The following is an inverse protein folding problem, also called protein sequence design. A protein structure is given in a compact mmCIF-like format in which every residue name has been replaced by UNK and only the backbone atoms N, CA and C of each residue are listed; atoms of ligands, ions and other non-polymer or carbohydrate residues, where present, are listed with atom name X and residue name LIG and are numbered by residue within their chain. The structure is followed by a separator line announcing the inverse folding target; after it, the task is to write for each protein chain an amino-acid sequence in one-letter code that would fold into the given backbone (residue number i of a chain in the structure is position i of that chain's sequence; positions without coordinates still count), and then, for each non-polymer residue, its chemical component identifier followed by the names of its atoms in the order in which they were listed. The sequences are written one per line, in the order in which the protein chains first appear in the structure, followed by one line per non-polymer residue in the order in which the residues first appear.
data_IF_467368364899
#
_entry.id   IF_467368364899
#
_cell.length_a   1.000
_cell.length_b   1.000
_cell.length_c   1.000
_cell.angle_alpha   90.00
_cell.angle_beta   90.00
_cell.angle_gamma   90.00
#
_symmetry.space_group_name_H-M   'P 1'
#
loop_
_entity.id
_entity.type
_entity.pdbx_description
1 polymer ?
#
# COMPACT_ATOMS: atom_id res chain seq x y z
N UNK A 1 -8.60 37.01 64.38
CA UNK A 1 -9.32 37.63 65.17
C UNK A 1 -10.93 37.35 64.52
N UNK A 2 -11.91 37.03 65.38
CA UNK A 2 -12.93 36.78 64.26
C UNK A 2 -14.15 37.74 63.85
N UNK A 3 -14.89 37.60 62.78
CA UNK A 3 -15.53 38.63 61.94
C UNK A 3 -16.74 37.31 62.67
N UNK A 4 -17.69 37.99 63.30
CA UNK A 4 -19.09 37.49 64.21
C UNK A 4 -19.90 37.89 62.88
N UNK A 5 -20.65 36.65 62.73
CA UNK A 5 -22.00 36.14 61.84
C UNK A 5 -23.01 37.02 62.64
N UNK A 6 -23.34 37.91 62.07
CA UNK A 6 -25.02 38.80 61.95
C UNK A 6 -25.82 37.57 62.00
N UNK A 7 -26.92 37.41 63.35
CA UNK A 7 -27.91 37.03 63.63
C UNK A 7 -28.94 37.31 62.81
N UNK A 8 -29.84 36.33 62.49
CA UNK A 8 -30.81 36.84 61.52
C UNK A 8 -32.19 37.02 62.69
N UNK A 9 -32.81 38.17 62.48
CA UNK A 9 -34.14 38.50 62.83
C UNK A 9 -35.31 37.55 62.72
N UNK A 10 -35.81 37.23 63.73
CA UNK A 10 -36.96 36.17 63.62
C UNK A 10 -38.32 36.74 63.26
N UNK A 11 -39.24 36.42 62.01
CA UNK A 11 -40.33 37.03 61.27
C UNK A 11 -40.15 37.31 59.80
N UNK A 12 -39.01 37.38 59.27
CA UNK A 12 -39.03 38.17 57.80
C UNK A 12 -38.97 36.60 56.47
N UNK A 13 -40.46 37.03 56.26
CA UNK A 13 -40.49 35.38 55.39
C UNK A 13 -39.34 35.39 54.32
N UNK A 14 -38.54 34.38 53.88
CA UNK A 14 -37.96 34.44 52.95
C UNK A 14 -38.35 34.24 51.73
N UNK A 15 -37.71 35.45 50.54
CA UNK A 15 -38.54 35.48 49.63
C UNK A 15 -38.13 34.66 48.79
N UNK A 16 -39.22 33.45 47.90
CA UNK A 16 -39.13 32.75 47.33
C UNK A 16 -38.26 32.92 45.89
N UNK A 17 -36.59 31.98 45.92
CA UNK A 17 -36.27 31.90 44.83
C UNK A 17 -36.67 32.00 43.47
N UNK A 18 -37.18 33.04 42.61
CA UNK A 18 -37.57 32.72 41.57
C UNK A 18 -36.64 31.73 40.51
N UNK A 19 -36.32 30.75 40.25
CA UNK A 19 -35.87 30.32 39.02
C UNK A 19 -35.95 30.82 37.63
N UNK A 20 -35.27 31.25 37.38
CA UNK A 20 -35.29 31.75 36.26
C UNK A 20 -35.78 30.69 34.74
N UNK A 21 -37.00 31.30 34.01
CA UNK A 21 -37.07 30.01 33.06
C UNK A 21 -36.56 29.71 32.02
N UNK A 22 -36.10 28.42 32.29
CA UNK A 22 -35.00 27.98 31.43
C UNK A 22 -35.16 28.02 30.11
N UNK A 23 -35.15 29.12 29.07
CA UNK A 23 -35.45 29.11 27.69
C UNK A 23 -34.43 28.49 27.24
N UNK A 24 -34.73 27.24 26.06
CA UNK A 24 -33.92 26.18 25.43
C UNK A 24 -32.86 26.94 24.34
N UNK A 25 -32.62 28.44 24.88
CA UNK A 25 -31.37 28.93 24.05
C UNK A 25 -29.81 29.14 24.56
N UNK A 26 -30.05 28.01 25.74
CA UNK A 26 -28.98 27.58 26.82
C UNK A 26 -28.45 26.55 26.90
N UNK A 27 -28.69 25.60 25.59
CA UNK A 27 -28.58 24.14 25.27
C UNK A 27 -27.27 24.30 24.81
N UNK A 28 -26.23 24.98 25.43
CA UNK A 28 -24.62 24.50 25.03
C UNK A 28 -24.28 23.98 26.83
N UNK A 29 -24.39 23.02 27.01
CA UNK A 29 -24.05 22.39 28.14
C UNK A 29 -22.53 22.09 27.23
N UNK A 30 -21.50 22.95 27.33
CA UNK A 30 -20.03 23.06 27.58
C UNK A 30 -19.71 22.34 28.91
N UNK A 31 -19.90 20.97 28.68
CA UNK A 31 -19.30 20.03 29.52
C UNK A 31 -17.90 20.25 30.31
N UNK A 32 -18.18 20.60 31.29
CA UNK A 32 -16.91 21.14 32.50
C UNK A 32 -15.97 19.67 32.38
N UNK A 33 -14.58 19.69 32.47
CA UNK A 33 -13.60 18.91 32.29
C UNK A 33 -13.95 18.40 34.24
N UNK A 34 -13.13 17.05 34.35
CA UNK A 34 -12.99 16.74 35.96
C UNK A 34 -12.58 17.97 37.10
N UNK A 35 -12.09 19.07 36.33
CA UNK A 35 -11.97 19.87 37.04
C UNK A 35 -12.14 21.25 37.53
N UNK A 36 -13.70 21.64 36.60
CA UNK A 36 -14.31 22.87 36.70
C UNK A 36 -13.65 23.71 35.35
N UNK A 37 -12.66 23.20 34.81
CA UNK A 37 -12.17 24.27 33.42
C UNK A 37 -12.89 24.02 31.90
N UNK A 38 -13.26 24.93 31.42
CA UNK A 38 -14.55 24.89 30.31
C UNK A 38 -13.31 23.99 29.42
N UNK A 39 -13.99 23.40 28.64
CA UNK A 39 -13.45 22.00 27.48
C UNK A 39 -13.39 23.19 25.98
N UNK A 40 -12.22 23.06 25.40
CA UNK A 40 -11.64 23.34 24.59
C UNK A 40 -12.89 22.91 23.47
N UNK A 41 -12.99 23.54 22.56
CA UNK A 41 -13.83 22.73 21.20
C UNK A 41 -13.19 21.15 20.71
N UNK A 42 -13.45 20.85 20.50
CA UNK A 42 -12.84 19.41 19.63
C UNK A 42 -11.98 18.50 20.13
N UNK A 43 -11.96 18.72 21.70
CA UNK A 43 -10.93 17.89 22.60
C UNK A 43 -12.21 16.58 23.27
N UNK A 44 -13.12 16.60 23.15
CA UNK A 44 -13.95 15.19 23.67
C UNK A 44 -15.31 15.18 22.32
N UNK A 45 -15.17 13.77 22.29
CA UNK A 45 -16.49 13.21 21.26
C UNK A 45 -15.78 12.76 20.42
N UNK A 46 -16.61 12.29 19.39
CA UNK A 46 -16.43 11.41 18.13
C UNK A 46 -14.93 12.47 17.22
N UNK A 47 -15.47 13.82 17.63
CA UNK A 47 -14.35 14.80 16.63
C UNK A 47 -13.23 14.51 17.24
N UNK A 48 -12.79 14.45 18.32
CA UNK A 48 -11.22 13.88 19.27
C UNK A 48 -10.79 12.73 18.68
N UNK A 49 -11.16 11.80 18.05
CA UNK A 49 -10.50 10.18 17.80
C UNK A 49 -10.12 10.48 16.26
N UNK A 50 -10.83 10.70 15.47
CA UNK A 50 -10.21 11.41 14.40
C UNK A 50 -9.40 12.45 13.29
N UNK A 51 -8.49 12.43 12.74
CA UNK A 51 -7.93 13.48 12.37
C UNK A 51 -7.49 13.65 10.68
N UNK A 52 -8.12 14.64 9.91
CA UNK A 52 -8.03 14.71 8.76
C UNK A 52 -6.23 14.36 7.82
N UNK A 53 -6.64 13.64 6.67
CA UNK A 53 -5.59 13.28 6.28
C UNK A 53 -4.09 14.52 6.38
N UNK A 54 -4.55 15.73 5.88
CA UNK A 54 -3.32 17.00 6.21
C UNK A 54 -2.77 17.13 7.78
N UNK A 55 -3.44 17.09 8.60
CA UNK A 55 -3.37 16.89 10.09
C UNK A 55 -2.28 15.75 10.24
N UNK A 56 -2.36 14.42 9.31
CA UNK A 56 -1.50 13.41 9.67
C UNK A 56 -0.72 13.08 9.04
N UNK A 57 -0.18 14.28 7.95
CA UNK A 57 1.01 14.37 7.11
C UNK A 57 1.91 15.64 7.77
N UNK A 58 1.11 16.48 8.60
CA UNK A 58 1.83 16.94 9.28
C UNK A 58 2.54 16.52 10.63
N UNK A 59 1.87 15.58 11.29
CA UNK A 59 2.06 15.22 12.45
C UNK A 59 3.35 14.16 11.94
N UNK A 60 2.91 13.00 11.16
CA UNK A 60 4.22 12.19 10.57
C UNK A 60 5.85 12.94 9.77
N UNK A 61 5.45 14.44 9.42
CA UNK A 61 6.62 14.56 8.64
C UNK A 61 7.05 14.01 7.26
N UNK A 62 5.65 13.13 6.70
CA UNK A 62 6.19 12.35 5.33
C UNK A 62 5.54 12.98 4.30
N UNK A 63 6.15 13.10 3.17
CA UNK A 63 4.74 13.35 1.95
C UNK A 63 3.70 12.42 1.54
N UNK A 64 2.98 12.45 0.90
CA UNK A 64 1.82 12.41 0.33
C UNK A 64 1.94 10.76 -0.06
N UNK A 65 2.88 10.91 -0.68
CA UNK A 65 3.53 9.22 -1.58
C UNK A 65 3.67 8.18 -0.72
N UNK A 66 4.57 8.52 0.25
CA UNK A 66 5.11 7.96 1.45
C UNK A 66 4.26 7.26 2.41
N UNK A 67 2.95 8.24 2.28
CA UNK A 67 2.20 8.11 3.26
C UNK A 67 0.91 7.24 2.87
N UNK A 68 0.65 7.17 1.67
CA UNK A 68 0.01 6.49 0.83
C UNK A 68 0.37 4.71 0.92
N UNK A 69 1.75 4.91 0.64
CA UNK A 69 2.45 3.56 1.02
C UNK A 69 2.32 3.07 1.73
N UNK A 70 2.74 3.51 3.21
CA UNK A 70 2.78 3.69 4.89
C UNK A 70 1.58 2.77 4.94
N UNK A 71 0.12 3.99 4.62
CA UNK A 71 -1.16 3.23 4.61
C UNK A 71 -1.49 1.99 4.14
N UNK A 72 -0.95 1.29 3.41
CA UNK A 72 -1.27 0.02 2.42
C UNK A 72 -0.52 -0.76 2.94
N UNK A 73 0.98 -0.64 2.91
CA UNK A 73 1.59 -1.87 3.78
C UNK A 73 1.27 -1.83 4.99
N UNK A 74 0.83 -1.01 5.90
CA UNK A 74 -0.19 -1.29 7.37
C UNK A 74 -1.34 -1.90 7.23
N UNK A 75 -1.94 -1.58 6.11
CA UNK A 75 -3.74 -2.15 6.07
C UNK A 75 -4.84 -0.67 6.86
N UNK A 76 -3.85 0.10 6.98
CA UNK A 76 -4.79 1.49 7.34
C UNK A 76 -5.76 2.44 6.45
N UNK A 77 -6.90 1.99 6.40
CA UNK A 77 -7.84 2.18 5.55
C UNK A 77 -8.52 3.72 6.28
N UNK A 78 -8.72 5.07 4.98
CA UNK A 78 -9.91 6.31 5.86
C UNK A 78 -11.06 5.54 6.28
N UNK A 79 -11.52 6.35 7.06
CA UNK A 79 -12.88 5.82 8.07
C UNK A 79 -13.83 7.61 7.81
N UNK A 80 -14.91 7.19 7.65
CA UNK A 80 -16.13 8.28 7.55
C UNK A 80 -16.83 8.53 8.76
N UNK A 81 -16.63 9.25 9.71
CA UNK A 81 -16.69 9.49 11.07
C UNK A 81 -17.97 10.50 10.83
N UNK A 82 -19.35 9.99 11.37
CA UNK A 82 -21.28 10.22 11.61
C UNK A 82 -20.94 11.89 12.06
N UNK A 83 -19.80 11.74 12.65
CA UNK A 83 -19.66 13.49 13.05
C UNK A 83 -18.09 14.28 12.98
N UNK A 84 -18.45 14.69 11.22
CA UNK A 84 -17.07 15.26 10.70
C UNK A 84 -16.47 16.44 11.17
N UNK A 85 -15.19 16.63 11.80
CA UNK A 85 -14.91 17.63 12.57
C UNK A 85 -14.49 19.15 11.74
N UNK A 86 -13.76 18.41 10.04
CA UNK A 86 -13.99 19.71 9.10
C UNK A 86 -14.92 19.07 7.84
N UNK A 87 -14.88 19.64 7.17
CA UNK A 87 -15.19 19.68 5.46
C UNK A 87 -15.94 18.16 4.84
N UNK A 88 -17.16 18.03 4.74
CA UNK A 88 -17.36 16.58 4.41
C UNK A 88 -16.71 15.68 3.22
N UNK A 89 -15.67 16.73 2.62
CA UNK A 89 -14.95 15.98 1.41
C UNK A 89 -13.53 15.72 2.11
N UNK A 90 -13.28 15.49 3.19
CA UNK A 90 -12.03 14.75 3.87
C UNK A 90 -11.98 13.76 4.42
N UNK A 91 -10.38 12.96 3.72
CA UNK A 91 -10.89 11.62 4.43
C UNK A 91 -9.76 11.64 5.63
N UNK A 92 -10.54 11.07 6.69
CA UNK A 92 -10.23 11.15 8.26
C UNK A 92 -9.28 9.54 8.35
N UNK A 93 -8.48 9.38 9.71
CA UNK A 93 -8.07 8.42 10.11
C UNK A 93 -8.17 8.25 11.25
N UNK A 94 -8.09 7.35 12.27
CA UNK A 94 -8.31 7.36 13.60
C UNK A 94 -6.80 7.74 14.40
N UNK A 95 -6.62 8.21 15.56
CA UNK A 95 -5.91 8.62 16.09
C UNK A 95 -5.30 7.60 16.24
N UNK A 96 -5.78 6.26 16.72
CA UNK A 96 -4.81 5.58 17.31
C UNK A 96 -4.04 5.00 16.11
N UNK A 97 -4.14 4.55 14.88
CA UNK A 97 -4.03 4.30 14.06
C UNK A 97 -2.21 5.05 13.05
N UNK A 98 -2.91 6.19 13.66
CA UNK A 98 -1.98 7.17 13.18
C UNK A 98 -0.39 7.26 14.39
N UNK A 99 -1.06 7.09 15.63
CA UNK A 99 -0.08 6.55 16.60
C UNK A 99 0.74 5.38 16.20
N UNK A 100 0.19 4.48 15.81
CA UNK A 100 0.94 2.98 15.22
C UNK A 100 1.92 3.21 14.58
N UNK A 101 1.16 4.15 13.24
CA UNK A 101 2.30 4.78 11.76
C UNK A 101 3.56 5.59 12.80
N UNK A 102 3.57 6.34 13.92
CA UNK A 102 4.57 6.99 14.43
C UNK A 102 5.57 5.84 15.04
N UNK A 103 5.12 4.93 15.08
CA UNK A 103 6.33 3.26 16.03
C UNK A 103 6.44 3.05 14.93
N UNK A 104 6.81 2.92 13.43
CA UNK A 104 6.92 2.02 12.87
C UNK A 104 8.18 1.75 12.04
N UNK A 105 8.96 1.20 11.71
CA UNK A 105 10.36 1.41 11.37
C UNK A 105 10.85 1.56 9.95
N UNK A 106 10.06 1.12 9.12
CA UNK A 106 10.01 1.34 7.84
C UNK A 106 9.88 3.10 7.50
N UNK A 107 8.94 4.24 8.44
CA UNK A 107 9.42 5.39 8.63
C UNK A 107 10.97 5.94 8.55
N UNK A 108 11.48 5.29 9.30
CA UNK A 108 13.31 5.39 9.88
C UNK A 108 13.78 5.38 8.26
N UNK A 109 13.50 4.09 7.84
CA UNK A 109 13.58 3.58 5.81
C UNK A 109 13.35 4.83 5.02
N UNK A 110 11.99 5.38 5.23
CA UNK A 110 11.99 6.68 3.95
C UNK A 110 12.75 7.76 4.32
N UNK A 111 12.74 7.58 5.96
CA UNK A 111 13.69 8.94 5.99
C UNK A 111 15.02 8.95 5.72
N UNK A 112 15.63 7.82 5.64
CA UNK A 112 16.87 6.70 5.33
C UNK A 112 17.11 7.06 3.63
N UNK A 113 16.44 7.30 3.08
CA UNK A 113 15.81 7.08 1.67
C UNK A 113 16.07 8.18 0.78
N UNK A 114 14.89 9.10 1.41
CA UNK A 114 15.04 10.34 0.94
C UNK A 114 16.68 11.01 1.73
N UNK A 115 16.84 11.09 2.36
CA UNK A 115 18.69 11.69 2.63
C UNK A 115 19.77 11.15 1.51
N UNK A 116 19.58 9.78 1.17
CA UNK A 116 19.99 9.10 0.44
C UNK A 116 20.06 9.74 -0.89
N UNK A 117 18.45 10.06 -1.43
CA UNK A 117 18.24 10.70 -2.38
C UNK A 117 18.97 12.12 -3.01
N UNK A 118 18.83 12.66 -1.52
CA UNK A 118 19.86 14.12 -1.70
C UNK A 118 21.23 13.92 -1.88
N UNK A 119 21.71 12.88 -1.12
CA UNK A 119 23.28 12.59 -1.28
C UNK A 119 23.80 12.37 -3.10
N UNK A 120 22.88 11.35 -3.60
CA UNK A 120 22.91 11.01 -4.90
C UNK A 120 22.76 12.11 -5.69
N UNK A 121 21.46 13.47 -5.79
CA UNK A 121 21.04 14.04 -6.18
C UNK A 121 22.69 15.30 -6.41
N UNK A 122 23.06 15.69 -5.50
CA UNK A 122 23.94 16.43 -5.21
C UNK A 122 25.61 16.38 -5.92
N UNK A 123 25.28 14.43 -5.78
CA UNK A 123 26.77 13.90 -6.56
C UNK A 123 26.52 14.21 -8.39
N UNK A 124 25.66 14.10 -8.49
CA UNK A 124 24.75 14.02 -9.70
C UNK A 124 24.85 15.44 -10.51
N UNK A 125 24.41 16.78 -9.72
CA UNK A 125 24.62 17.97 -9.88
C UNK A 125 25.98 18.45 -9.72
N UNK A 126 27.15 17.93 -9.27
CA UNK A 126 28.85 18.14 -9.66
C UNK A 126 29.04 17.70 -10.64
N UNK A 127 28.32 16.83 -11.62
CA UNK A 127 29.04 16.10 -12.45
C UNK A 127 29.64 14.74 -11.99
N UNK A 128 29.96 14.47 -10.68
CA UNK A 128 30.27 13.16 -10.08
C UNK A 128 29.91 12.06 -10.49
N UNK A 129 29.78 11.45 -11.79
CA UNK A 129 29.35 10.15 -12.51
C UNK A 129 29.43 9.01 -11.45
N UNK A 130 30.77 8.78 -11.47
CA UNK A 130 31.44 7.04 -10.75
C UNK A 130 30.90 7.66 -8.54
N UNK A 131 30.94 8.89 -8.63
CA UNK A 131 30.69 8.63 -7.14
C UNK A 131 29.12 8.39 -7.24
N UNK A 132 28.24 8.64 -8.19
CA UNK A 132 27.21 8.87 -8.46
C UNK A 132 26.59 7.01 -8.62
N UNK A 133 26.96 6.87 -9.21
CA UNK A 133 26.82 5.12 -9.30
C UNK A 133 27.10 4.02 -8.05
N UNK A 134 28.39 4.76 -7.52
CA UNK A 134 29.02 4.06 -6.23
C UNK A 134 27.78 4.49 -5.50
N UNK A 135 27.43 5.29 -5.29
CA UNK A 135 26.48 5.55 -4.48
C UNK A 135 25.13 4.86 -4.16
N UNK A 136 24.15 4.89 -5.65
CA UNK A 136 23.15 4.04 -6.29
C UNK A 136 23.80 2.92 -5.51
N UNK A 137 24.66 1.98 -5.90
CA UNK A 137 25.01 0.68 -5.21
C UNK A 137 24.89 0.23 -4.17
N UNK A 138 24.99 1.37 -2.96
CA UNK A 138 24.67 1.37 -1.60
C UNK A 138 23.35 1.91 -1.27
N UNK A 139 21.98 1.64 -2.48
CA UNK A 139 20.49 2.12 -1.81
C UNK A 139 20.13 1.31 -0.55
N UNK A 140 19.40 2.10 0.09
CA UNK A 140 19.40 1.48 1.40
C UNK A 140 17.83 0.55 0.96
N UNK A 141 17.83 -0.23 1.28
CA UNK A 141 16.56 -1.12 1.01
C UNK A 141 15.70 -1.58 2.30
N UNK A 142 14.25 -1.96 2.26
CA UNK A 142 13.86 -2.70 3.75
C UNK A 142 12.94 -3.62 3.40
N UNK A 143 12.93 -4.40 4.42
CA UNK A 143 12.34 -5.45 4.58
C UNK A 143 10.63 -5.15 5.15
N UNK A 144 9.88 -6.30 4.50
CA UNK A 144 8.46 -6.06 4.48
C UNK A 144 8.33 -7.30 5.80
N UNK A 145 9.15 -8.15 6.11
CA UNK A 145 9.27 -9.26 7.05
C UNK A 145 8.24 -9.26 8.45
N UNK A 146 8.33 -8.38 9.20
CA UNK A 146 7.98 -7.82 10.33
C UNK A 146 5.85 -7.52 10.15
N UNK A 147 5.91 -6.86 9.04
CA UNK A 147 4.60 -6.39 8.84
C UNK A 147 3.70 -7.54 8.40
N UNK A 148 4.15 -8.56 7.76
CA UNK A 148 3.71 -9.83 7.39
C UNK A 148 3.06 -10.72 8.30
N UNK A 149 3.89 -10.91 9.38
CA UNK A 149 4.42 -11.26 11.37
C UNK A 149 3.30 -11.03 11.88
N UNK A 150 3.11 -9.74 12.11
CA UNK A 150 2.31 -8.69 12.78
C UNK A 150 0.80 -8.79 11.92
N UNK A 151 0.57 -8.89 11.01
CA UNK A 151 -0.60 -8.83 10.29
C UNK A 151 -1.47 -10.34 10.57
N UNK A 152 -0.35 -11.43 10.11
CA UNK A 152 -0.94 -12.71 10.25
C UNK A 152 -0.48 -13.44 11.55
N UNK A 153 -0.56 -13.18 12.67
CA UNK A 153 0.02 -14.53 13.45
C UNK A 153 -0.06 -15.67 13.58
N UNK A 154 -1.17 -16.13 12.78
CA UNK A 154 -1.35 -17.47 12.25
C UNK A 154 -1.65 -17.62 10.70
N UNK A 155 -1.11 -18.99 10.38
CA UNK A 155 -1.40 -19.03 9.55
C UNK A 155 -2.42 -19.71 8.75
N UNK A 156 -3.56 -19.50 8.87
CA UNK A 156 -4.95 -19.79 8.60
C UNK A 156 -5.35 -18.37 7.88
N UNK A 157 -4.96 -17.30 8.91
CA UNK A 157 -5.20 -16.36 8.44
C UNK A 157 -4.46 -15.49 7.64
N UNK A 158 -3.24 -16.20 7.32
CA UNK A 158 -2.21 -15.57 5.71
C UNK A 158 -3.20 -16.55 4.93
N UNK A 159 -4.02 -17.49 5.13
CA UNK A 159 -4.18 -18.20 4.16
C UNK A 159 -5.44 -17.42 3.41
N UNK A 160 -6.49 -17.05 4.44
CA UNK A 160 -7.68 -16.04 3.89
C UNK A 160 -7.14 -15.02 2.93
N UNK A 161 -6.47 -14.56 3.36
CA UNK A 161 -6.14 -13.47 2.31
C UNK A 161 -5.34 -13.72 1.01
N UNK A 162 -4.78 -14.69 0.99
CA UNK A 162 -4.27 -15.40 -0.51
C UNK A 162 -5.30 -14.94 -1.75
N UNK A 163 -6.10 -14.71 -1.85
CA UNK A 163 -6.93 -14.50 -2.95
C UNK A 163 -7.01 -14.21 -3.44
N UNK A 164 -6.69 -12.58 -3.17
CA UNK A 164 -6.72 -10.92 -3.67
C UNK A 164 -4.93 -11.00 -4.03
N UNK A 165 -3.99 -11.71 -3.35
CA UNK A 165 -2.70 -11.59 -3.80
C UNK A 165 -2.55 -12.65 -5.15
N UNK A 166 -3.04 -13.67 -5.28
CA UNK A 166 -2.73 -14.58 -6.35
C UNK A 166 -3.32 -13.71 -7.66
N UNK A 167 -4.63 -13.06 -7.30
CA UNK A 167 -5.32 -12.47 -8.48
C UNK A 167 -4.36 -11.48 -8.75
N UNK A 168 -4.21 -10.88 -8.05
CA UNK A 168 -3.15 -9.45 -8.92
C UNK A 168 -1.71 -10.06 -9.34
N UNK A 169 -1.35 -10.71 -8.61
CA UNK A 169 0.35 -11.68 -9.63
C UNK A 169 -0.03 -12.44 -10.62
N UNK A 170 -1.42 -12.99 -10.58
CA UNK A 170 -1.44 -13.34 -12.17
C UNK A 170 -2.20 -12.29 -12.80
N UNK A 171 -2.53 -11.30 -12.13
CA UNK A 171 -2.59 -10.05 -13.55
C UNK A 171 -1.54 -9.11 -13.92
N UNK A 172 -0.54 -9.36 -13.45
CA UNK A 172 0.46 -8.53 -13.51
C UNK A 172 1.99 -9.24 -13.85
N UNK A 173 1.46 -10.70 -14.06
CA UNK A 173 2.24 -11.81 -14.76
C UNK A 173 2.01 -11.31 -16.19
N UNK A 174 0.65 -11.21 -16.61
CA UNK A 174 0.04 -10.98 -17.85
C UNK A 174 0.25 -9.55 -18.48
N UNK A 175 0.60 -8.64 -18.03
CA UNK A 175 0.64 -7.61 -17.99
C UNK A 175 1.85 -6.96 -18.94
N UNK A 176 1.79 -6.11 -19.66
CA UNK A 176 2.97 -6.06 -20.51
C UNK A 176 4.31 -5.02 -19.68
N UNK A 177 5.62 -5.05 -20.07
CA UNK A 177 6.44 -4.01 -18.86
C UNK A 177 6.20 -2.76 -19.66
N UNK A 178 5.16 -1.84 -19.31
CA UNK A 178 5.17 -0.73 -19.29
C UNK A 178 4.96 0.62 -18.28
N UNK A 179 5.37 1.82 -18.82
CA UNK A 179 5.50 2.82 -17.79
C UNK A 179 6.35 2.88 -16.51
N UNK A 180 5.54 2.60 -15.18
CA UNK A 180 5.84 2.35 -13.98
C UNK A 180 6.29 0.81 -13.92
N UNK A 181 5.71 -0.10 -14.81
CA UNK A 181 5.72 -1.55 -14.03
C UNK A 181 7.39 -1.76 -14.79
N UNK A 182 7.79 -2.35 -13.81
CA UNK A 182 9.58 -2.69 -14.26
C UNK A 182 9.50 -4.26 -14.87
N UNK A 183 9.84 -4.20 -15.93
CA UNK A 183 10.63 -6.23 -16.48
C UNK A 183 10.24 -6.87 -15.19
N UNK A 184 11.15 -6.76 -14.55
CA UNK A 184 11.78 -7.65 -13.30
C UNK A 184 10.73 -7.80 -12.07
N UNK A 185 9.75 -7.04 -12.39
CA UNK A 185 8.76 -7.38 -10.97
C UNK A 185 7.85 -8.24 -11.95
N UNK A 186 7.24 -8.29 -12.89
CA UNK A 186 6.83 -8.46 -13.72
C UNK A 186 6.84 -10.03 -13.71
N UNK A 187 8.72 -10.42 -13.92
CA UNK A 187 9.14 -11.44 -14.18
C UNK A 187 9.04 -12.41 -12.77
N UNK A 188 9.15 -11.50 -11.88
CA UNK A 188 8.94 -12.27 -10.56
C UNK A 188 7.59 -12.43 -10.35
N UNK A 189 6.43 -11.92 -10.57
CA UNK A 189 5.31 -12.06 -10.65
C UNK A 189 5.03 -13.29 -11.54
N UNK A 190 5.53 -13.37 -12.50
CA UNK A 190 4.89 -15.19 -13.20
C UNK A 190 5.82 -15.94 -12.40
N UNK A 191 7.06 -16.30 -11.52
CA UNK A 191 7.43 -17.27 -11.22
C UNK A 191 6.95 -17.41 -9.98
N UNK A 192 6.06 -16.89 -9.33
CA UNK A 192 5.46 -16.57 -8.13
C UNK A 192 4.29 -17.62 -8.79
N UNK A 193 3.16 -17.22 -9.55
CA UNK A 193 1.87 -17.61 -10.14
C UNK A 193 2.65 -19.19 -10.56
N UNK A 194 3.72 -19.77 -10.92
CA UNK A 194 4.54 -20.61 -11.13
C UNK A 194 4.39 -21.88 -10.50
N UNK A 195 4.94 -21.38 -9.23
CA UNK A 195 5.17 -21.71 -7.70
C UNK A 195 4.01 -22.13 -7.08
N UNK A 196 3.19 -21.27 -7.33
CA UNK A 196 2.10 -21.80 -6.69
C UNK A 196 1.48 -22.63 -7.62
N UNK A 197 1.38 -22.54 -8.75
CA UNK A 197 0.38 -23.70 -9.60
C UNK A 197 0.91 -24.53 -9.66
N UNK A 198 2.22 -25.21 -9.71
CA UNK A 198 3.47 -26.25 -9.10
C UNK A 198 2.91 -26.98 -7.65
N UNK A 199 2.41 -25.89 -6.57
CA UNK A 199 2.14 -26.42 -5.37
C UNK A 199 0.69 -26.86 -5.15
N UNK A 200 -0.05 -26.56 -6.07
CA UNK A 200 -1.77 -27.07 -6.23
C UNK A 200 -1.69 -28.43 -6.61
N UNK A 201 -1.16 -28.14 -8.67
CA UNK A 201 -0.84 -29.23 -9.11
C UNK A 201 -0.21 -30.50 -8.13
N UNK A 202 0.83 -30.77 -7.18
CA UNK A 202 1.48 -31.58 -6.48
C UNK A 202 0.98 -31.96 -5.18
N UNK A 203 0.28 -31.17 -4.55
CA UNK A 203 -0.70 -31.35 -3.86
C UNK A 203 -2.21 -32.04 -4.06
N UNK A 204 -2.43 -31.89 -5.02
CA UNK A 204 -3.89 -32.44 -5.90
C UNK A 204 -5.07 -31.46 -4.95
N UNK A 205 -4.66 -29.85 -5.16
CA UNK A 205 -5.69 -29.48 -4.20
C UNK A 205 -6.59 -28.54 -4.81
N UNK A 206 -6.89 -28.52 -5.79
CA UNK A 206 -7.77 -27.97 -6.78
C UNK A 206 -9.34 -28.92 -6.67
N UNK A 207 -9.95 -28.04 -6.43
CA UNK A 207 -11.81 -28.56 -6.45
C UNK A 207 -12.52 -27.90 -7.54
N UNK A 208 -12.37 -26.59 -8.00
CA UNK A 208 -13.61 -25.87 -8.44
C UNK A 208 -12.71 -25.02 -9.57
N UNK A 209 -13.68 -25.69 -10.58
CA UNK A 209 -13.26 -24.61 -11.73
C UNK A 209 -13.85 -23.68 -13.21
N UNK A 210 -13.76 -22.87 -13.29
CA UNK A 210 -14.99 -21.80 -13.70
C UNK A 210 -14.48 -21.30 -14.51
N UNK A 211 -14.74 -20.93 -16.10
CA UNK A 211 -14.43 -20.51 -17.09
C UNK A 211 -15.10 -19.67 -17.68
N UNK A 212 -15.21 -17.98 -17.29
CA UNK A 212 -15.43 -16.94 -17.75
C UNK A 212 -15.00 -15.75 -18.58
N UNK A 213 -16.06 -14.76 -18.91
CA UNK A 213 -15.80 -13.73 -19.72
C UNK A 213 -13.99 -13.08 -19.68
N UNK A 214 -13.74 -13.20 -18.19
CA UNK A 214 -13.04 -12.23 -17.71
C UNK A 214 -11.40 -13.10 -17.42
N UNK A 215 -11.63 -14.35 -17.20
CA UNK A 215 -10.32 -15.39 -17.13
C UNK A 215 -11.35 -16.26 -16.38
N UNK A 216 -9.99 -17.21 -16.25
CA UNK A 216 -10.39 -18.70 -15.27
C UNK A 216 -10.45 -18.65 -13.83
N UNK A 217 -11.51 -18.61 -12.70
CA UNK A 217 -11.73 -18.73 -11.97
C UNK A 217 -11.17 -20.43 -11.39
N UNK A 218 -10.58 -20.27 -10.37
CA UNK A 218 -9.88 -21.46 -9.78
C UNK A 218 -10.33 -21.64 -8.57
N UNK A 219 -10.54 -22.75 -7.75
CA UNK A 219 -10.48 -22.09 -6.32
C UNK A 219 -9.90 -24.10 -5.75
N UNK A 220 -8.94 -24.07 -4.85
CA UNK A 220 -7.93 -24.81 -4.13
C UNK A 220 -8.27 -24.98 -2.41
N UNK A 221 -8.29 -26.31 -1.80
CA UNK A 221 -8.66 -26.40 -1.06
C UNK A 221 -6.94 -26.64 -0.61
N UNK A 222 -6.47 -25.55 0.32
CA UNK A 222 -5.27 -25.12 0.94
C UNK A 222 -5.55 -25.36 2.56
N UNK A 223 -5.48 -26.65 2.92
CA UNK A 223 -6.05 -27.24 4.70
C UNK A 223 -7.23 -27.38 4.93
N UNK A 224 -7.59 -25.87 5.52
CA UNK A 224 -9.28 -26.14 5.69
C UNK A 224 -9.68 -24.94 5.53
N UNK A 225 -9.02 -24.11 4.17
CA UNK A 225 -9.72 -22.82 3.86
C UNK A 225 -9.66 -22.81 2.16
N UNK A 226 -10.99 -22.70 1.55
CA UNK A 226 -11.20 -22.50 0.38
C UNK A 226 -10.33 -21.50 -0.16
N UNK A 227 -9.17 -21.78 -1.30
CA UNK A 227 -8.67 -19.87 -1.76
C UNK A 227 -9.24 -19.93 -2.88
N UNK A 228 -9.23 -18.99 -3.64
CA UNK A 228 -10.19 -18.46 -5.01
C UNK A 228 -9.57 -17.44 -5.63
N UNK A 229 -8.95 -17.74 -6.73
CA UNK A 229 -8.30 -16.57 -7.56
C UNK A 229 -8.58 -16.82 -9.33
N UNK A 230 -8.42 -15.52 -9.32
CA UNK A 230 -8.44 -15.70 -10.97
C UNK A 230 -7.38 -15.52 -11.60
N UNK A 231 -7.00 -16.07 -12.87
CA UNK A 231 -6.03 -16.02 -13.91
C UNK A 231 -6.64 -15.26 -15.22
N UNK A 232 -6.11 -14.27 -15.43
CA UNK A 232 -7.17 -13.27 -16.71
C UNK A 232 -6.66 -14.11 -18.13
N UNK A 233 -7.06 -14.07 -19.45
CA UNK A 233 -7.07 -14.97 -20.33
C UNK A 233 -5.45 -13.61 -20.54
N UNK A 234 -4.80 -14.83 -22.13
CA UNK A 234 -3.56 -14.54 -22.21
C UNK A 234 -3.68 -13.89 -23.09
N UNK A 235 -4.40 -12.13 -23.16
CA UNK A 235 -4.60 -11.67 -24.28
C UNK A 235 -3.44 -10.30 -24.07
N UNK A 236 -3.41 -9.59 -25.03
CA UNK A 236 -2.41 -8.31 -25.54
C UNK A 236 -3.17 -6.96 -24.56
N UNK A 237 -3.15 -6.55 -22.90
CA UNK A 237 -4.01 -5.87 -22.33
C UNK A 237 -3.58 -4.72 -22.97
N UNK A 238 -4.44 -3.43 -23.17
CA UNK A 238 -4.09 -2.01 -23.36
C UNK A 238 -3.92 -1.50 -21.92
N UNK A 239 -3.11 -0.98 -21.35
CA UNK A 239 -2.99 -0.41 -20.48
C UNK A 239 -3.57 1.25 -20.15
N UNK A 240 -5.25 1.08 -19.23
CA UNK A 240 -5.90 2.26 -19.35
C UNK A 240 -5.17 3.59 -18.28
N UNK A 241 -5.25 4.79 -18.97
CA UNK A 241 -4.53 5.44 -17.68
C UNK A 241 -5.36 5.90 -16.72
N UNK A 242 -6.70 5.85 -16.79
CA UNK A 242 -7.08 5.85 -15.41
C UNK A 242 -6.50 5.66 -14.00
N UNK A 243 -5.73 4.46 -13.81
CA UNK A 243 -5.77 3.32 -12.89
C UNK A 243 -4.11 3.39 -12.31
N UNK A 244 -4.24 3.95 -11.08
CA UNK A 244 -3.28 4.45 -10.80
C UNK A 244 -2.44 3.12 -10.06
N UNK A 245 -1.23 2.78 -10.88
CA UNK A 245 -0.33 1.88 -11.02
C UNK A 245 0.78 2.06 -10.18
N UNK A 246 1.53 3.17 -9.64
CA UNK A 246 1.80 3.48 -8.30
C UNK A 246 1.26 2.79 -6.96
N UNK A 247 -0.02 2.65 -6.61
CA UNK A 247 -1.06 2.09 -5.96
C UNK A 247 -0.85 0.50 -5.97
N UNK A 248 -1.05 0.02 -7.14
CA UNK A 248 -1.56 -1.25 -6.85
C UNK A 248 0.72 -1.92 -6.81
N UNK A 249 1.48 -1.32 -7.36
CA UNK A 249 2.29 -1.78 -7.11
C UNK A 249 3.00 -1.68 -5.93
N UNK A 250 2.87 -0.96 -4.38
CA UNK A 250 2.66 -1.35 -3.23
C UNK A 250 1.81 -2.39 -2.72
N UNK A 251 0.78 -2.64 -3.44
CA UNK A 251 0.28 -3.89 -3.19
C UNK A 251 0.83 -5.39 -3.12
N UNK A 252 1.37 -4.84 -4.47
CA UNK A 252 2.18 -6.37 -4.94
C UNK A 252 2.83 -6.43 -4.20
N UNK A 253 3.84 -5.53 -3.78
CA UNK A 253 5.28 -5.91 -3.14
C UNK A 253 5.32 -6.38 -2.18
N UNK A 254 3.55 -6.16 -1.28
CA UNK A 254 3.34 -6.79 0.29
C UNK A 254 2.77 -8.13 -0.22
N UNK A 255 2.28 -8.53 -1.12
CA UNK A 255 1.54 -9.63 -1.57
C UNK A 255 2.78 -10.71 -2.28
N UNK A 256 3.77 -10.18 -2.41
CA UNK A 256 5.24 -10.76 -2.88
C UNK A 256 5.88 -11.04 -1.83
N UNK A 257 6.14 -10.42 -0.56
CA UNK A 257 6.49 -11.17 0.45
C UNK A 257 5.53 -11.81 1.27
N UNK A 258 4.42 -12.06 1.12
CA UNK A 258 3.03 -12.90 2.00
C UNK A 258 3.19 -13.83 1.19
N UNK A 259 3.14 -14.01 -0.40
CA UNK A 259 3.03 -15.37 -0.61
C UNK A 259 4.35 -15.95 -0.66
N UNK A 260 5.99 -15.04 -0.63
CA UNK A 260 6.88 -16.05 -0.48
C UNK A 260 7.12 -16.87 1.38
N UNK A 261 6.27 -15.95 2.02
CA UNK A 261 5.80 -16.69 3.77
C UNK A 261 5.12 -17.83 3.56
N UNK A 262 3.81 -17.92 2.56
CA UNK A 262 2.62 -18.87 2.45
C UNK A 262 3.46 -20.19 1.46
N UNK A 263 4.25 -19.52 0.80
CA UNK A 263 4.52 -20.85 -0.26
C UNK A 263 6.13 -21.65 0.41
N UNK A 264 6.34 -20.98 1.44
CA UNK A 264 7.80 -21.31 1.90
C UNK A 264 6.97 -22.60 2.88
N UNK A 265 6.64 -22.09 3.62
CA UNK A 265 5.44 -23.14 4.93
C UNK A 265 5.06 -24.29 3.74
N UNK A 266 4.45 -23.82 2.89
CA UNK A 266 2.98 -25.24 2.39
C UNK A 266 4.58 -26.04 1.41
N UNK A 267 5.37 -25.62 1.11
CA UNK A 267 6.77 -26.43 0.41
C UNK A 267 7.28 -27.46 1.53
N UNK A 268 7.87 -26.61 2.67
CA UNK A 268 8.02 -27.97 3.41
C UNK A 268 7.19 -28.42 4.03
N UNK A 269 6.10 -27.99 4.20
CA UNK A 269 4.92 -29.82 4.75
C UNK A 269 5.02 -30.47 3.17
N UNK A 270 5.35 -30.47 2.19
CA UNK A 270 5.14 -31.44 1.02
C UNK A 270 6.61 -31.76 0.99
N UNK A 271 7.33 -31.78 1.74
CA UNK A 271 8.86 -31.60 1.70
C UNK A 271 9.67 -31.69 0.95
N UNK A 272 9.56 -30.39 -0.63
CA UNK A 272 9.79 -29.78 -1.29
C UNK A 272 11.15 -29.00 -0.40
N UNK A 273 11.65 -28.60 -1.27
CA UNK A 273 12.77 -27.02 -0.83
C UNK A 273 12.03 -26.39 -1.72
N UNK A 274 12.24 -24.89 -0.96
CA UNK A 274 11.61 -23.33 -1.38
C UNK A 274 12.87 -22.63 -1.33
N UNK A 275 13.35 -22.10 -2.41
CA UNK A 275 12.46 -21.83 -3.86
C UNK A 275 12.49 -23.30 -4.81
N UNK A 276 11.63 -23.10 -5.51
CA UNK A 276 11.98 -24.62 -6.77
C UNK A 276 12.66 -24.36 -7.35
N UNK A 277 13.67 -25.07 -8.32
CA UNK A 277 14.47 -24.62 -8.82
C UNK A 277 13.85 -24.66 -10.32
N UNK A 278 13.95 -23.92 -11.34
CA UNK A 278 13.91 -23.56 -12.46
C UNK A 278 14.60 -23.73 -13.51
N UNK A 279 14.42 -25.13 -14.73
CA UNK A 279 14.90 -25.34 -15.95
C UNK A 279 14.71 -23.98 -16.82
N UNK A 280 15.82 -23.33 -16.80
CA UNK A 280 16.00 -22.11 -17.78
C UNK A 280 15.71 -22.86 -19.21
N UNK A 281 16.02 -23.95 -19.66
CA UNK A 281 15.94 -24.21 -21.20
C UNK A 281 14.33 -24.82 -21.26
N UNK A 282 14.10 -25.11 -20.11
CA UNK A 282 12.12 -25.15 -20.51
C UNK A 282 11.43 -23.89 -20.37
N UNK A 283 11.94 -23.14 -19.71
CA UNK A 283 11.72 -21.88 -19.31
C UNK A 283 11.36 -21.42 -20.99
N UNK A 284 12.69 -21.25 -21.41
CA UNK A 284 12.68 -20.88 -22.99
C UNK A 284 11.96 -21.31 -24.05
N UNK A 285 11.87 -22.51 -23.88
CA UNK A 285 10.83 -23.19 -24.77
C UNK A 285 9.41 -22.91 -24.14
N UNK A 286 9.34 -22.30 -23.16
CA UNK A 286 7.77 -21.76 -22.88
C UNK A 286 6.78 -23.03 -22.33
N UNK A 287 7.44 -24.03 -21.81
CA UNK A 287 6.71 -25.23 -20.86
C UNK A 287 6.72 -24.75 -19.55
N UNK A 288 6.24 -23.49 -18.77
CA UNK A 288 5.99 -22.84 -17.69
C UNK A 288 5.56 -24.10 -16.57
N UNK A 289 4.78 -24.98 -16.63
CA UNK A 289 4.47 -25.40 -15.14
C UNK A 289 5.55 -27.14 -15.06
N UNK A 290 5.99 -27.32 -16.62
CA UNK A 290 7.00 -28.16 -16.49
C UNK A 290 8.75 -27.67 -16.60
N UNK A 291 8.48 -26.03 -16.59
CA UNK A 291 10.16 -26.00 -16.26
C UNK A 291 10.39 -26.07 -14.11
N UNK A 292 9.30 -26.08 -13.54
CA UNK A 292 9.36 -26.06 -12.23
C UNK A 292 9.51 -27.64 -11.81
N UNK A 293 11.32 -28.01 -11.07
CA UNK A 293 11.32 -29.24 -10.90
C UNK A 293 11.78 -28.58 -9.14
N UNK A 294 10.81 -29.50 -8.25
CA UNK A 294 10.47 -29.88 -6.89
C UNK A 294 11.81 -30.48 -6.50
N UNK A 295 12.74 -29.93 -5.59
CA UNK A 295 14.09 -30.95 -4.88
C UNK A 295 13.36 -31.27 -4.09
N UNK A 296 13.76 -32.42 -3.20
CA UNK A 296 13.42 -33.47 -2.05
C UNK A 296 14.22 -32.19 -1.30
N UNK A 297 13.66 -31.87 0.22
CA UNK A 297 14.20 -31.28 1.17
C UNK A 297 15.64 -31.79 1.97
N UNK A 298 15.51 -33.25 2.18
CA UNK A 298 17.04 -34.00 2.61
C UNK A 298 18.06 -33.81 1.60
N UNK A 299 17.85 -33.73 0.27
CA UNK A 299 19.34 -33.10 -0.94
C UNK A 299 19.58 -31.67 -1.16
N UNK A 300 18.51 -30.90 0.00
CA UNK A 300 18.80 -29.30 -0.58
C UNK A 300 19.22 -28.10 0.51
N UNK A 301 19.77 -29.32 1.57
CA UNK A 301 20.73 -28.54 2.47
C UNK A 301 22.05 -28.77 2.47
N UNK A 302 22.35 -29.15 1.01
CA UNK A 302 24.14 -28.62 0.89
C UNK A 302 24.02 -27.98 -0.35
N UNK A 303 22.96 -26.97 -0.92
CA UNK A 303 22.66 -26.18 -2.41
C UNK A 303 22.63 -24.92 -1.57
N UNK A 304 22.22 -24.76 -0.18
CA UNK A 304 21.99 -23.68 0.40
C UNK A 304 23.45 -22.60 0.75
N UNK A 305 24.06 -23.81 1.36
CA UNK A 305 25.00 -23.51 2.22
C UNK A 305 26.60 -22.94 0.32
N UNK A 306 26.39 -23.22 -0.79
CA UNK A 306 27.26 -22.61 -2.13
C UNK A 306 26.66 -21.05 -2.62
N UNK A 307 25.79 -20.67 -1.98
CA UNK A 307 25.77 -19.38 -2.71
C UNK A 307 26.32 -17.95 -1.82
N UNK A 308 26.51 -18.70 -0.56
CA UNK A 308 27.53 -17.63 0.41
C UNK A 308 29.09 -17.38 0.41
N UNK A 309 29.67 -18.09 -0.09
CA UNK A 309 31.19 -18.25 -0.11
C UNK A 309 31.97 -18.23 -1.49
N UNK A 310 31.74 -17.34 -2.48
CA UNK A 310 32.31 -16.78 -3.64
C UNK A 310 32.49 -15.66 -3.29
N UNK A 311 33.62 -15.14 -2.07
CA UNK A 311 33.95 -13.95 -2.23
C UNK A 311 35.51 -14.17 -2.11
N UNK A 312 36.15 -13.97 -2.67
CA UNK A 312 38.11 -13.64 -2.70
C UNK A 312 38.94 -14.88 -3.20
N UNK A 313 39.61 -14.29 -4.85
CA UNK A 313 40.63 -14.55 -4.78
C UNK A 313 41.12 -15.32 -6.31
N UNK A 314 41.55 -14.59 -7.05
CA UNK A 314 42.39 -14.79 -8.33
C UNK A 314 42.50 -13.91 -9.27
N UNK A 315 43.06 -13.03 -9.78
CA UNK A 315 43.79 -12.25 -10.90
C UNK A 315 44.43 -12.92 -11.87
N UNK A 316 44.33 -13.13 -12.97
CA UNK A 316 45.26 -12.83 -14.08
C UNK A 316 44.32 -13.57 -15.69
N UNK A 317 44.87 -12.09 -16.21
CA UNK A 317 45.26 -12.53 -18.37
C UNK A 317 43.32 -12.10 -18.69
N UNK A 318 44.16 -10.72 -19.37
CA UNK A 318 42.71 -10.27 -20.40
C UNK A 318 43.39 -11.13 -21.57
N UNK A 319 42.51 -10.30 -22.87
CA UNK A 319 41.22 -9.86 -23.62
C UNK A 319 40.84 -10.63 -24.92
N UNK A 320 39.47 -10.89 -25.30
CA UNK A 320 39.06 -10.88 -26.78
C UNK A 320 37.82 -10.34 -26.88
N UNK A 321 36.92 -9.48 -27.42
CA UNK A 321 35.78 -9.45 -28.68
C UNK A 321 34.36 -9.42 -27.73
N UNK A 322 34.06 -8.59 -27.14
CA UNK A 322 32.79 -7.81 -28.05
C UNK A 322 31.60 -6.98 -27.45
N UNK A 323 32.32 -5.60 -28.26
CA UNK A 323 31.91 -4.06 -27.73
C UNK A 323 30.18 -4.16 -28.69
N UNK A 324 29.43 -3.92 -27.14
CA UNK A 324 28.09 -3.25 -27.52
C UNK A 324 27.76 -2.01 -26.41
N UNK A 325 28.33 -1.22 -26.72
CA UNK A 325 27.37 0.37 -26.74
C UNK A 325 27.53 0.87 -24.77
N UNK A 326 28.34 1.41 -24.30
CA UNK A 326 27.18 1.71 -23.58
C UNK A 326 26.06 3.02 -23.16
N UNK A 327 25.94 3.81 -24.36
CA UNK A 327 24.87 4.50 -24.33
C UNK A 327 23.67 4.66 -24.28
N UNK A 328 23.00 3.40 -24.26
CA UNK A 328 21.63 2.77 -23.52
C UNK A 328 21.66 2.94 -22.20
N UNK A 329 22.54 2.83 -21.18
CA UNK A 329 22.19 2.87 -20.00
C UNK A 329 22.47 4.44 -19.26
N UNK A 330 22.88 5.37 -19.89
CA UNK A 330 23.39 6.52 -19.39
C UNK A 330 21.88 7.45 -20.04
N UNK A 331 21.46 6.94 -21.18
CA UNK A 331 19.93 7.62 -21.35
C UNK A 331 18.71 6.99 -20.40
N UNK A 332 18.93 6.02 -19.89
CA UNK A 332 17.75 5.60 -18.99
C UNK A 332 18.33 6.61 -17.73
N UNK A 333 19.69 6.99 -16.98
CA UNK A 333 19.61 7.90 -16.16
C UNK A 333 19.61 9.08 -16.12
N UNK A 334 19.51 9.78 -17.40
CA UNK A 334 18.94 11.55 -18.11
C UNK A 334 17.26 10.99 -18.30
N UNK A 335 16.68 10.27 -18.19
CA UNK A 335 15.15 9.85 -18.39
C UNK A 335 14.64 9.59 -16.78
N UNK A 336 15.50 9.07 -15.76
CA UNK A 336 14.83 9.04 -14.96
C UNK A 336 15.13 10.25 -13.83
N UNK A 337 16.25 10.96 -14.07
CA UNK A 337 16.43 12.33 -13.64
C UNK A 337 15.76 13.16 -14.11
N UNK A 338 15.36 13.45 -15.59
CA UNK A 338 14.50 14.15 -16.27
C UNK A 338 12.70 14.03 -15.70
N UNK A 339 12.36 12.60 -15.38
CA UNK A 339 11.32 12.61 -14.28
C UNK A 339 11.12 12.99 -13.01
N UNK A 340 12.23 12.79 -12.06
CA UNK A 340 12.49 13.50 -11.06
C UNK A 340 12.54 14.73 -11.01
N UNK A 341 12.98 15.47 -12.07
CA UNK A 341 12.99 17.05 -11.98
C UNK A 341 11.67 17.33 -12.26
N UNK A 342 10.75 16.87 -13.31
CA UNK A 342 9.36 17.08 -13.79
C UNK A 342 8.21 16.88 -12.31
N UNK A 343 8.81 16.05 -11.38
CA UNK A 343 8.40 15.79 -10.29
C UNK A 343 7.95 17.17 -9.69
N UNK A 344 8.77 18.35 -9.51
CA UNK A 344 8.52 19.80 -8.71
C UNK A 344 7.33 20.29 -9.29
N UNK A 345 6.64 19.93 -10.55
CA UNK A 345 5.54 20.66 -11.13
C UNK A 345 4.39 20.64 -10.12
N UNK A 346 4.36 19.87 -9.60
CA UNK A 346 2.73 19.38 -9.13
C UNK A 346 3.18 19.93 -7.43
N UNK A 347 3.07 21.57 -7.02
CA UNK A 347 2.70 21.56 -5.86
C UNK A 347 2.17 23.25 -5.66
N UNK A 348 0.76 22.73 -5.30
CA UNK A 348 0.00 23.86 -4.80
C UNK A 348 -1.21 24.33 -5.76
N UNK A 349 -2.56 24.20 -6.64
CA UNK A 349 -3.40 24.85 -6.58
C UNK A 349 -4.54 23.90 -6.26
N UNK A 350 -4.95 23.61 -5.04
CA UNK A 350 -6.41 23.28 -4.73
C UNK A 350 -6.41 24.88 -4.12
N UNK A 351 -7.63 25.72 -5.58
CA UNK A 351 -8.23 26.74 -5.60
C UNK A 351 -9.95 26.13 -4.64
N UNK A 352 -9.98 26.59 -3.32
CA UNK A 352 -11.48 26.40 -3.07
C UNK A 352 -12.04 27.71 -3.90
N UNK A 353 -12.87 27.56 -4.54
CA UNK A 353 -13.85 28.12 -5.43
C UNK A 353 -15.17 28.08 -4.30
N UNK A 354 -15.29 29.15 -4.16
CA UNK A 354 -16.67 30.03 -3.40
C UNK A 354 -17.13 29.76 -4.55
N UNK A 355 -18.68 29.51 -4.64
CA UNK A 355 -19.84 29.23 -4.80
C UNK A 355 -20.62 30.45 -4.47
N UNK A 356 -20.38 31.73 -4.84
CA UNK A 356 -21.51 33.04 -4.46
C UNK A 356 -22.19 33.09 -6.56
N UNK A 357 -23.90 33.12 -6.15
CA UNK A 357 -24.51 33.33 -7.25
C UNK A 357 -23.92 34.43 -8.25
N UNK A 358 -24.78 34.30 -9.56
CA UNK A 358 -24.36 35.00 -10.45
C UNK A 358 -24.84 34.20 -11.79
N UNK A 359 -26.51 34.83 -12.07
CA UNK A 359 -27.23 33.94 -13.24
C UNK A 359 -26.83 34.69 -14.68
N UNK A 360 -26.75 33.73 -15.70
CA UNK A 360 -26.79 34.38 -16.86
C UNK A 360 -26.72 33.25 -17.72
N UNK A 361 -28.16 33.67 -18.73
CA UNK A 361 -28.61 32.64 -19.48
C UNK A 361 -27.56 32.09 -20.52
N UNK A 362 -27.94 31.48 -21.43
CA UNK A 362 -27.65 31.25 -22.66
C UNK A 362 -27.90 30.33 -23.62
N UNK A 363 -29.14 29.95 -24.13
CA UNK A 363 -29.93 28.53 -24.91
C UNK A 363 -28.88 27.85 -26.24
N UNK A 364 -29.32 26.63 -26.37
CA UNK A 364 -29.79 26.01 -27.09
C UNK A 364 -29.03 24.47 -27.72
N UNK A 365 -29.28 23.49 -27.01
CA UNK A 365 -30.36 22.42 -28.03
C UNK A 365 -29.28 21.41 -28.38
N UNK A 366 -29.31 20.27 -28.17
CA UNK A 366 -29.40 19.12 -29.17
C UNK A 366 -30.25 17.66 -28.31
N UNK A 367 -31.18 17.48 -29.42
CA UNK A 367 -31.86 15.76 -28.72
C UNK A 367 -31.21 14.71 -27.79
N UNK A 368 -32.35 14.16 -26.94
CA UNK A 368 -32.52 12.89 -26.61
C UNK A 368 -32.60 11.87 -27.45
N UNK A 369 -32.03 11.10 -28.27
CA UNK A 369 -32.40 9.44 -28.34
C UNK A 369 -33.20 8.76 -27.04
N UNK A 370 -34.27 8.23 -27.56
CA UNK A 370 -34.99 7.19 -26.74
C UNK A 370 -34.53 5.90 -27.25
N UNK A 371 -33.92 5.25 -26.70
CA UNK A 371 -33.85 3.68 -26.76
C UNK A 371 -34.62 2.75 -25.94
N UNK A 372 -35.79 2.49 -26.47
CA UNK A 372 -36.96 1.61 -25.36
C UNK A 372 -36.54 0.01 -26.14
N UNK A 373 -36.14 -0.92 -25.18
CA UNK A 373 -35.44 -2.21 -25.46
C UNK A 373 -36.61 -2.80 -24.67
N UNK A 374 -38.01 -3.20 -25.14
CA UNK A 374 -39.01 -4.28 -24.58
C UNK A 374 -38.48 -5.71 -23.65
N UNK A 375 -38.77 -5.55 -22.78
CA UNK A 375 -38.85 -7.11 -22.01
C UNK A 375 -40.08 -7.54 -21.69
N UNK A 376 -40.35 -8.46 -22.05
CA UNK A 376 -41.66 -9.36 -21.63
C UNK A 376 -41.80 -10.68 -22.12
N UNK A 377 -42.26 -11.71 -21.10
CA UNK A 377 -41.93 -12.22 -20.11
C UNK A 377 -40.94 -13.28 -20.16
#
# INVERSE_FOLDING_TARGET
MGGTRGKRVPGKKKPKSVKAKVTSKMSSKRRLSRMGKELKKGQKGIVANYMTRSQVLRRLQITLRDFRRLCILKGIYPRDPKKKASGKDKAYYHIKDVGFLSHEPLLNKFREFKAFMKKVRKAVSRGDKTLAEKREATAPQYTLDHLVRERYPRFDDALGDLDDALSLVHLFATLPADGPVQAARTERCRQLALEWQYYVARAHALTKVFVSVKGVYFQAEVGRQPVTWIVPHAFTQVTPPDVDFRIMLTFLEFYETLLKFTLFKLYHRLDVAYPPAFDGRLEECGVYMAAVRGLPLKGARGLLTSSTSEGQSARTGSPEAAAATPNRKVKGLEAKLARLAAGKGEAGGDAEGKGGEGRRKRKNTCQKGRWRGHWAP
#
